data_IF_487769353318
#
_entry.id   IF_487769353318
#
_cell.length_a   1.000
_cell.length_b   1.000
_cell.length_c   1.000
_cell.angle_alpha   90.00
_cell.angle_beta   90.00
_cell.angle_gamma   90.00
#
_symmetry.space_group_name_H-M   'P 1'
#
loop_
_entity.id
_entity.type
_entity.pdbx_description
1 polymer ?
#
# COMPACT_ATOMS: atom_id res chain seq x y z
N UNK A 1 17.61 20.27 69.06
CA UNK A 1 17.36 18.85 68.22
C UNK A 1 15.79 19.41 67.29
N UNK A 2 16.32 19.92 65.92
CA UNK A 2 15.35 19.75 65.00
C UNK A 2 14.74 18.49 64.52
N UNK A 3 13.51 18.64 64.64
CA UNK A 3 12.89 17.39 64.08
C UNK A 3 12.18 18.12 62.22
N UNK A 4 12.87 17.63 61.84
CA UNK A 4 12.02 17.58 60.23
C UNK A 4 10.97 17.40 60.21
N UNK A 5 9.53 17.74 59.89
CA UNK A 5 8.70 17.29 59.93
C UNK A 5 8.63 16.92 58.26
N UNK A 6 8.72 15.60 57.99
CA UNK A 6 8.68 14.84 56.60
C UNK A 6 7.19 15.23 56.10
N UNK A 7 7.35 16.55 55.34
CA UNK A 7 5.98 16.31 54.80
C UNK A 7 5.30 15.64 53.41
N UNK A 8 4.39 14.29 54.45
CA UNK A 8 3.85 13.28 53.38
C UNK A 8 3.25 13.46 52.51
N UNK A 9 2.20 14.47 52.81
CA UNK A 9 1.55 14.84 51.64
C UNK A 9 2.36 15.15 50.29
N UNK A 10 3.42 16.21 50.27
CA UNK A 10 3.89 16.29 48.79
C UNK A 10 4.76 14.72 48.39
N UNK A 11 5.29 14.30 49.43
CA UNK A 11 5.88 12.72 48.82
C UNK A 11 4.69 11.82 48.69
N UNK A 12 3.38 12.62 48.49
CA UNK A 12 2.01 11.23 48.12
C UNK A 12 1.67 11.76 46.65
N UNK A 13 1.55 13.35 47.03
CA UNK A 13 1.30 14.16 45.66
C UNK A 13 2.63 13.64 44.25
N UNK A 14 4.01 14.01 44.80
CA UNK A 14 4.73 13.68 43.88
C UNK A 14 4.77 12.20 43.36
N UNK A 15 4.02 11.36 44.22
CA UNK A 15 4.55 9.65 43.88
C UNK A 15 2.95 9.64 43.14
N UNK A 16 1.90 9.78 43.27
CA UNK A 16 0.75 10.02 42.58
C UNK A 16 0.89 10.87 41.25
N UNK A 17 1.86 11.42 41.02
CA UNK A 17 1.89 12.59 39.62
C UNK A 17 2.90 11.32 38.90
N UNK A 18 4.05 11.15 39.61
CA UNK A 18 4.77 10.19 38.72
C UNK A 18 3.58 8.80 38.36
N UNK A 19 2.95 8.01 39.27
CA UNK A 19 2.32 7.00 38.74
C UNK A 19 1.59 7.87 37.24
N UNK A 20 0.31 8.76 37.80
CA UNK A 20 -0.05 9.30 36.42
C UNK A 20 0.68 9.53 35.06
N UNK A 21 1.89 9.86 35.50
CA UNK A 21 2.82 10.17 34.18
C UNK A 21 2.91 8.68 33.44
N UNK A 22 3.77 7.75 34.43
CA UNK A 22 3.67 6.22 33.83
C UNK A 22 2.44 5.93 33.08
N UNK A 23 1.04 6.14 33.48
CA UNK A 23 0.22 5.52 32.98
C UNK A 23 -0.66 6.23 31.67
N UNK A 24 -0.01 7.78 31.85
CA UNK A 24 -0.76 8.83 30.50
C UNK A 24 0.91 9.06 29.37
N UNK A 25 1.83 8.49 30.25
CA UNK A 25 2.91 9.13 29.44
C UNK A 25 2.95 7.32 27.53
N UNK A 26 2.75 6.39 27.94
CA UNK A 26 2.27 5.76 26.58
C UNK A 26 1.21 6.63 25.95
N UNK A 27 0.14 7.35 26.40
CA UNK A 27 -1.19 8.09 25.59
C UNK A 27 -0.69 9.17 25.49
N UNK A 28 0.42 9.87 25.23
CA UNK A 28 0.78 11.02 24.77
C UNK A 28 1.80 10.99 23.67
N UNK A 29 1.99 9.94 23.26
CA UNK A 29 3.04 9.87 22.17
C UNK A 29 2.39 10.11 21.18
N UNK A 30 3.14 11.22 20.20
CA UNK A 30 2.55 11.60 19.07
C UNK A 30 2.07 10.64 18.00
N UNK A 31 3.42 9.38 17.74
CA UNK A 31 2.94 8.65 16.86
C UNK A 31 1.70 7.94 17.14
N UNK A 32 0.51 7.91 18.04
CA UNK A 32 -0.24 7.13 18.59
C UNK A 32 -1.57 7.93 17.92
N UNK A 33 -1.27 9.11 18.10
CA UNK A 33 -2.05 10.22 17.87
C UNK A 33 -2.32 10.46 16.29
N UNK A 34 -1.15 10.41 15.84
CA UNK A 34 -0.94 10.18 14.31
C UNK A 34 -1.56 9.13 13.69
N UNK A 35 -1.29 7.73 14.45
CA UNK A 35 -2.42 6.95 13.85
C UNK A 35 -3.75 7.07 13.87
N UNK A 36 -4.19 7.55 14.91
CA UNK A 36 -5.53 8.14 15.18
C UNK A 36 -5.77 8.70 13.93
N UNK A 37 -5.65 10.08 14.00
CA UNK A 37 -5.68 10.53 12.84
C UNK A 37 -5.72 9.90 11.25
N UNK A 38 -4.89 9.17 11.25
CA UNK A 38 -4.99 8.46 9.95
C UNK A 38 -5.96 7.60 9.73
N UNK A 39 -6.49 6.65 11.13
CA UNK A 39 -7.68 6.33 11.03
C UNK A 39 -8.47 6.53 10.59
N UNK A 40 -9.02 7.88 11.32
CA UNK A 40 -10.34 8.97 11.45
C UNK A 40 -10.25 9.56 9.79
N UNK A 41 -9.11 9.97 9.45
CA UNK A 41 -8.98 9.97 7.99
C UNK A 41 -9.79 8.71 6.71
N UNK A 42 -8.66 7.91 7.12
CA UNK A 42 -8.85 6.82 6.50
C UNK A 42 -10.54 6.42 6.56
N UNK A 43 -11.26 6.18 7.66
CA UNK A 43 -13.06 6.12 7.53
C UNK A 43 -13.61 7.12 6.72
N UNK A 44 -13.12 8.46 6.91
CA UNK A 44 -14.14 9.50 6.40
C UNK A 44 -13.86 9.41 4.43
N UNK A 45 -12.38 8.73 4.29
CA UNK A 45 -12.35 8.81 3.01
C UNK A 45 -13.04 7.33 2.15
N UNK A 46 -13.24 6.33 3.42
CA UNK A 46 -14.32 5.16 2.90
C UNK A 46 -15.47 5.16 2.46
N UNK A 47 -16.02 6.27 3.87
CA UNK A 47 -17.00 6.25 3.68
C UNK A 47 -17.58 7.40 2.38
N UNK A 48 -16.87 7.86 2.13
CA UNK A 48 -17.32 9.02 0.73
C UNK A 48 -16.89 8.15 -0.58
N UNK A 49 -15.83 7.46 -0.61
CA UNK A 49 -15.39 6.92 -1.93
C UNK A 49 -15.58 5.28 -1.92
N UNK A 50 -15.76 4.59 -0.97
CA UNK A 50 -15.72 2.93 -1.50
C UNK A 50 -17.02 2.12 -0.45
N UNK A 51 -18.01 2.58 -0.97
CA UNK A 51 -19.60 2.89 -0.50
C UNK A 51 -20.09 1.26 -0.65
N UNK A 52 -19.54 0.94 -1.66
CA UNK A 52 -19.56 -0.40 -2.71
C UNK A 52 -18.84 -1.71 -2.78
N UNK A 53 -17.59 -0.87 -1.95
CA UNK A 53 -16.35 -2.07 -1.26
C UNK A 53 -16.83 -2.96 -0.17
N UNK A 54 -16.37 -3.83 -0.14
CA UNK A 54 -16.10 -4.83 0.80
C UNK A 54 -15.58 -4.58 1.87
N UNK A 55 -15.45 -4.32 3.10
CA UNK A 55 -14.23 -4.52 4.37
C UNK A 55 -14.34 -6.22 4.34
N UNK A 56 -12.88 -5.96 4.67
CA UNK A 56 -12.30 -7.56 4.97
C UNK A 56 -11.87 -7.39 5.85
N UNK A 57 -11.48 -8.68 6.80
CA UNK A 57 -11.04 -8.87 8.55
C UNK A 57 -9.24 -9.52 7.50
N UNK A 58 -8.85 -9.61 6.45
CA UNK A 58 -7.11 -9.37 6.29
C UNK A 58 -7.49 -9.29 5.25
N UNK A 59 -5.70 -9.20 4.95
CA UNK A 59 -4.80 -8.99 3.93
C UNK A 59 -5.30 -10.01 2.50
N UNK A 60 -5.56 -11.03 3.00
CA UNK A 60 -5.19 -12.46 2.23
C UNK A 60 -6.93 -12.80 1.76
N UNK A 61 -8.04 -11.74 2.84
CA UNK A 61 -9.16 -12.05 1.69
C UNK A 61 -9.46 -11.41 1.16
N UNK A 62 -8.61 -9.78 0.87
CA UNK A 62 -8.68 -8.96 -0.36
C UNK A 62 -7.98 -9.47 -1.29
N UNK A 63 -7.03 -9.90 -1.17
CA UNK A 63 -5.72 -10.37 -2.00
C UNK A 63 -6.97 -11.70 -2.89
N UNK A 64 -7.45 -12.61 -2.04
CA UNK A 64 -8.33 -13.78 -2.64
C UNK A 64 -9.80 -13.05 -2.99
N UNK A 65 -10.63 -12.40 -2.68
CA UNK A 65 -11.70 -11.58 -3.18
C UNK A 65 -11.30 -10.93 -4.75
N UNK A 66 -9.91 -10.32 -4.28
CA UNK A 66 -9.55 -9.86 -6.04
C UNK A 66 -9.37 -10.86 -6.86
N UNK A 67 -8.41 -11.65 -6.41
CA UNK A 67 -7.72 -12.50 -7.84
C UNK A 67 -9.15 -13.41 -8.34
N UNK A 68 -10.60 -13.45 -7.28
CA UNK A 68 -11.50 -14.13 -8.08
C UNK A 68 -11.63 -13.13 -9.04
N UNK A 69 -11.94 -11.95 -8.91
CA UNK A 69 -12.95 -11.08 -9.86
C UNK A 69 -11.75 -10.94 -11.14
N UNK A 70 -11.22 -11.46 -11.12
CA UNK A 70 -9.92 -11.14 -12.81
C UNK A 70 -10.06 -11.94 -13.57
N UNK A 71 -10.91 -10.84 -14.30
CA UNK A 71 -11.86 -11.77 -15.98
C UNK A 71 -10.72 -11.45 -16.78
N UNK A 72 -9.74 -10.43 -17.35
CA UNK A 72 -8.60 -10.33 -18.45
C UNK A 72 -7.65 -11.67 -18.04
N UNK A 73 -7.69 -12.17 -19.44
CA UNK A 73 -6.22 -12.59 -19.69
C UNK A 73 -5.07 -12.08 -19.90
N UNK A 74 -4.17 -11.88 -19.19
CA UNK A 74 -2.91 -11.43 -19.20
C UNK A 74 -1.92 -11.66 -17.95
N UNK A 75 -1.31 -10.81 -17.75
CA UNK A 75 -0.07 -10.80 -16.74
C UNK A 75 -0.50 -10.74 -15.15
N UNK A 76 0.43 -11.49 -14.94
CA UNK A 76 0.46 -11.83 -12.97
C UNK A 76 1.37 -10.96 -12.59
N UNK A 77 1.56 -9.99 -11.63
CA UNK A 77 2.26 -8.90 -11.54
C UNK A 77 2.55 -8.69 -9.87
N UNK A 78 3.49 -8.75 -9.06
CA UNK A 78 4.05 -8.45 -7.82
C UNK A 78 4.80 -7.47 -7.41
N UNK A 79 5.05 -6.06 -7.38
CA UNK A 79 6.23 -5.42 -6.92
C UNK A 79 6.70 -5.41 -5.60
N UNK A 80 7.81 -6.15 -4.90
CA UNK A 80 7.63 -5.80 -3.90
C UNK A 80 7.66 -7.49 -3.23
N UNK A 81 8.42 -8.33 -3.14
CA UNK A 81 8.42 -9.96 -2.77
C UNK A 81 8.65 -10.24 -1.09
N UNK A 82 10.24 -9.93 -1.14
CA UNK A 82 10.62 -9.79 -0.07
C UNK A 82 10.68 -11.44 -0.09
N UNK A 83 10.08 -11.87 1.07
CA UNK A 83 10.38 -13.34 2.04
C UNK A 83 9.57 -14.24 0.54
N UNK A 84 8.86 -14.16 0.03
CA UNK A 84 7.66 -14.42 -1.48
C UNK A 84 6.12 -15.02 -0.55
N UNK A 85 6.02 -14.16 0.76
CA UNK A 85 4.75 -15.20 1.24
C UNK A 85 3.53 -14.91 0.17
N UNK A 86 3.56 -13.60 -0.08
CA UNK A 86 2.44 -12.94 -0.45
C UNK A 86 2.77 -13.25 -1.90
N UNK A 87 3.44 -13.46 -3.00
CA UNK A 87 3.48 -14.07 -4.25
C UNK A 87 3.22 -15.16 -4.35
N UNK A 88 3.57 -16.27 -3.27
CA UNK A 88 3.29 -17.59 -2.93
C UNK A 88 1.99 -17.53 -2.70
N UNK A 89 1.27 -16.60 -1.97
CA UNK A 89 -0.30 -16.75 -1.66
C UNK A 89 -0.84 -16.74 -2.84
N UNK A 90 -0.51 -15.74 -4.24
CA UNK A 90 -0.95 -15.16 -5.13
C UNK A 90 -0.81 -16.22 -6.16
N UNK A 91 0.19 -16.90 -6.43
CA UNK A 91 0.89 -18.33 -7.35
C UNK A 91 -0.32 -19.73 -6.76
N UNK A 92 -0.65 -19.69 -5.69
CA UNK A 92 -1.61 -20.93 -5.32
C UNK A 92 -2.99 -20.55 -5.32
N UNK A 93 -3.11 -19.41 -5.06
CA UNK A 93 -4.61 -19.52 -5.79
C UNK A 93 -5.07 -18.85 -7.22
N UNK A 94 -4.12 -18.73 -8.05
CA UNK A 94 -4.52 -18.48 -9.49
C UNK A 94 -4.30 -20.19 -10.30
N UNK A 95 -3.41 -20.88 -9.40
CA UNK A 95 -3.08 -22.52 -10.08
C UNK A 95 -2.01 -22.17 -10.99
N UNK A 96 -1.52 -23.68 -10.70
CA UNK A 96 -0.37 -23.86 -11.38
C UNK A 96 -0.01 -23.49 -13.11
N UNK A 97 -1.04 -23.28 -13.90
CA UNK A 97 -1.39 -23.30 -15.21
C UNK A 97 -0.63 -22.02 -15.06
N UNK A 98 -0.92 -20.73 -14.18
CA UNK A 98 -0.77 -18.97 -14.69
C UNK A 98 0.65 -18.99 -14.36
N UNK A 99 1.41 -18.35 -14.92
CA UNK A 99 2.52 -17.51 -14.18
C UNK A 99 2.20 -16.14 -13.27
N UNK A 100 3.24 -16.03 -12.73
CA UNK A 100 2.91 -15.16 -11.37
C UNK A 100 4.69 -14.49 -11.76
N UNK A 101 5.02 -13.12 -11.75
CA UNK A 101 5.92 -12.53 -11.93
C UNK A 101 6.15 -11.50 -10.61
N UNK A 102 7.22 -11.72 -10.02
CA UNK A 102 7.59 -11.01 -8.72
C UNK A 102 9.24 -10.35 -9.28
N UNK A 103 8.36 -8.89 -8.78
CA UNK A 103 10.16 -8.01 -8.72
C UNK A 103 10.30 -7.48 -7.73
N UNK A 104 11.64 -7.71 -7.28
CA UNK A 104 11.78 -7.20 -6.01
C UNK A 104 13.32 -6.71 -6.48
N UNK A 105 14.38 -5.88 -5.98
CA UNK A 105 16.00 -5.35 -5.54
C UNK A 105 16.47 -7.10 -4.24
N UNK A 106 15.67 -7.48 -3.37
CA UNK A 106 15.81 -8.37 -2.30
C UNK A 106 17.36 -7.97 -1.51
N UNK A 107 17.19 -6.03 -1.63
CA UNK A 107 18.01 -5.63 -1.23
C UNK A 107 17.48 -4.36 -0.21
N UNK A 108 16.76 -4.63 0.22
CA UNK A 108 15.95 -3.54 0.72
C UNK A 108 15.46 -2.51 -0.08
N UNK A 109 14.49 -1.28 0.76
CA UNK A 109 14.17 0.09 0.37
C UNK A 109 15.22 1.06 0.36
N UNK A 110 15.48 1.94 -0.66
CA UNK A 110 16.49 2.96 -0.88
C UNK A 110 16.24 3.66 0.32
N UNK A 111 15.15 4.27 1.12
CA UNK A 111 14.50 5.27 1.55
C UNK A 111 14.13 4.57 3.13
N UNK A 112 14.38 4.95 4.38
CA UNK A 112 13.62 4.31 5.20
C UNK A 112 12.06 4.26 5.55
N UNK A 113 11.46 3.93 5.72
CA UNK A 113 10.25 3.57 5.73
C UNK A 113 9.52 3.98 6.89
N UNK A 114 8.48 5.08 7.45
CA UNK A 114 7.87 5.24 8.91
C UNK A 114 8.45 5.38 9.92
N UNK A 115 10.06 5.45 10.21
CA UNK A 115 11.10 5.56 10.88
C UNK A 115 10.95 4.07 11.62
N UNK A 116 10.52 3.09 11.53
CA UNK A 116 10.81 1.44 11.60
C UNK A 116 12.64 1.08 11.17
N UNK A 117 13.20 0.64 11.90
CA UNK A 117 14.85 0.09 11.41
C UNK A 117 14.24 -1.27 11.22
N UNK A 118 13.41 -1.64 10.16
CA UNK A 118 12.91 -3.12 9.39
C UNK A 118 13.72 -2.79 7.96
N UNK A 119 14.30 -3.81 7.40
CA UNK A 119 15.44 -3.76 7.09
C UNK A 119 14.88 -5.31 5.96
N UNK A 120 14.17 -4.75 4.83
CA UNK A 120 13.52 -5.51 3.77
C UNK A 120 14.74 -6.53 2.98
N UNK A 121 16.22 -5.86 3.31
CA UNK A 121 17.42 -6.47 2.61
C UNK A 121 17.58 -8.13 3.13
N UNK A 122 17.50 -8.69 1.90
CA UNK A 122 18.09 -10.16 1.91
C UNK A 122 19.25 -10.61 1.23
N UNK A 123 19.97 -9.40 1.23
CA UNK A 123 21.98 -9.73 0.89
C UNK A 123 21.40 -9.61 -0.49
N UNK A 124 20.57 -9.75 -1.13
CA UNK A 124 20.25 -10.21 -3.16
C UNK A 124 20.00 -11.86 -2.75
N UNK A 125 19.66 -12.37 -1.90
CA UNK A 125 19.20 -13.86 -1.99
C UNK A 125 17.69 -14.18 -2.51
N UNK A 126 17.50 -14.98 -2.99
CA UNK A 126 16.48 -15.02 -3.71
C UNK A 126 15.55 -15.95 -2.85
N UNK A 127 14.19 -15.88 -2.44
CA UNK A 127 13.39 -16.63 -1.73
C UNK A 127 13.19 -18.03 -2.56
N UNK A 128 12.81 -18.57 -1.54
CA UNK A 128 12.00 -20.33 -2.37
C UNK A 128 10.87 -20.18 -2.26
N UNK A 129 9.85 -20.26 -3.79
CA UNK A 129 8.62 -19.75 -4.34
C UNK A 129 8.21 -20.82 -5.20
N UNK A 130 6.49 -20.63 -5.21
CA UNK A 130 6.36 -21.96 -5.94
C UNK A 130 6.71 -22.13 -7.35
N UNK A 131 6.39 -23.28 -8.53
CA UNK A 131 6.98 -23.33 -9.69
C UNK A 131 6.59 -22.72 -10.62
N UNK A 132 5.32 -22.24 -9.98
CA UNK A 132 5.02 -20.91 -10.97
C UNK A 132 5.08 -19.80 -10.77
N UNK A 133 6.38 -19.21 -10.25
CA UNK A 133 6.57 -18.17 -10.10
C UNK A 133 7.93 -18.07 -10.70
N UNK A 134 7.82 -17.04 -11.36
CA UNK A 134 9.30 -16.22 -11.86
C UNK A 134 9.58 -14.74 -11.00
N UNK A 135 10.53 -14.91 -10.07
CA UNK A 135 11.80 -13.60 -9.80
C UNK A 135 12.76 -13.14 -10.80
N UNK A 136 12.10 -11.65 -10.45
CA UNK A 136 12.84 -10.48 -11.22
C UNK A 136 13.79 -9.66 -10.59
N UNK A 137 14.92 -10.05 -10.43
CA UNK A 137 15.69 -9.73 -9.26
C UNK A 137 16.51 -7.90 -9.62
N UNK A 138 16.26 -7.20 -8.99
CA UNK A 138 16.54 -5.56 -9.62
C UNK A 138 15.50 -4.94 -9.23
N UNK A 139 16.06 -3.22 -9.33
CA UNK A 139 14.96 -1.91 -9.63
C UNK A 139 14.53 -2.11 -10.16
N UNK A 140 13.03 -1.62 -9.83
CA UNK A 140 12.07 -1.58 -11.10
C UNK A 140 12.18 -1.26 -12.14
N UNK A 141 13.00 0.10 -12.07
CA UNK A 141 13.45 1.05 -13.34
C UNK A 141 14.11 0.39 -14.33
N UNK A 142 15.07 -0.58 -13.67
CA UNK A 142 16.38 -1.24 -14.45
C UNK A 142 15.55 -2.44 -15.02
N UNK A 143 14.61 -3.21 -14.56
CA UNK A 143 14.10 -4.45 -15.02
C UNK A 143 13.06 -4.55 -16.00
N UNK A 144 12.02 -3.19 -15.49
CA UNK A 144 10.61 -3.25 -16.39
C UNK A 144 10.98 -3.19 -17.69
N UNK A 145 11.48 -2.09 -18.27
CA UNK A 145 11.70 -1.99 -19.28
C UNK A 145 12.11 -2.99 -20.00
N UNK A 146 13.22 -3.52 -20.03
CA UNK A 146 14.12 -5.00 -20.99
C UNK A 146 12.66 -5.51 -21.00
N UNK A 147 12.00 -6.14 -19.64
CA UNK A 147 10.82 -6.92 -19.33
C UNK A 147 9.77 -7.33 -20.10
N UNK A 148 9.09 -6.10 -20.09
CA UNK A 148 8.05 -5.57 -20.84
C UNK A 148 8.32 -5.55 -22.14
N UNK A 149 9.53 -5.27 -22.95
CA UNK A 149 9.77 -5.71 -24.40
C UNK A 149 9.30 -6.84 -24.62
N UNK A 150 9.51 -8.06 -23.68
CA UNK A 150 10.01 -9.94 -24.23
C UNK A 150 8.16 -10.30 -24.04
N UNK A 151 7.33 -9.72 -22.59
CA UNK A 151 6.41 -10.11 -22.32
C UNK A 151 5.20 -8.76 -22.71
N UNK A 152 4.62 -9.19 -23.99
CA UNK A 152 3.47 -8.61 -24.14
C UNK A 152 2.16 -8.74 -23.30
N UNK A 153 1.20 -7.67 -23.66
CA UNK A 153 -0.05 -8.03 -23.59
C UNK A 153 -0.76 -7.19 -22.16
N UNK A 154 -1.57 -7.11 -21.54
CA UNK A 154 -2.33 -6.13 -20.19
C UNK A 154 -1.75 -7.01 -19.23
N UNK A 155 -1.97 -6.38 -18.09
CA UNK A 155 -1.95 -6.82 -16.65
C UNK A 155 -3.37 -6.81 -16.21
N UNK A 156 -3.52 -7.93 -15.68
CA UNK A 156 -4.48 -9.30 -15.66
C UNK A 156 -4.61 -8.45 -13.72
N UNK A 157 -3.69 -8.58 -13.01
CA UNK A 157 -3.52 -8.42 -11.96
C UNK A 157 -2.08 -7.80 -11.70
N UNK A 158 -2.03 -6.72 -10.66
CA UNK A 158 -1.58 -6.08 -10.18
C UNK A 158 -1.19 -5.69 -8.47
N UNK A 159 -0.31 -6.44 -7.78
CA UNK A 159 -0.17 -6.47 -6.38
C UNK A 159 1.01 -5.59 -6.63
N UNK A 160 0.94 -4.22 -5.44
CA UNK A 160 1.72 -3.25 -4.93
C UNK A 160 2.00 -3.65 -3.94
N UNK A 161 3.44 -3.54 -3.31
CA UNK A 161 3.38 -3.80 -1.99
C UNK A 161 5.11 -3.42 -2.08
N UNK A 162 5.13 -2.17 -2.40
CA UNK A 162 6.36 -0.81 -2.50
C UNK A 162 7.25 -0.16 -1.40
N UNK A 163 5.70 0.39 -0.76
CA UNK A 163 5.72 0.81 1.00
C UNK A 163 5.88 2.65 0.34
N UNK A 164 6.69 2.92 -0.59
CA UNK A 164 7.11 4.66 -0.76
C UNK A 164 6.26 4.83 -2.45
N UNK A 165 6.69 6.28 -2.48
CA UNK A 165 5.93 6.72 -3.77
C UNK A 165 7.02 6.67 -4.76
N UNK A 166 8.08 6.64 -4.90
CA UNK A 166 8.90 6.48 -6.51
C UNK A 166 9.06 5.37 -6.23
N UNK A 167 9.01 4.17 -5.68
CA UNK A 167 9.01 2.89 -6.41
C UNK A 167 7.50 2.83 -7.21
N UNK A 168 6.52 2.85 -6.31
CA UNK A 168 5.11 2.70 -6.90
C UNK A 168 4.73 3.89 -7.98
N UNK A 169 4.95 4.78 -8.04
CA UNK A 169 5.22 5.57 -9.76
C UNK A 169 5.81 4.95 -10.33
N UNK A 170 7.24 4.76 -10.17
CA UNK A 170 7.90 4.14 -11.14
C UNK A 170 7.13 2.56 -11.92
N UNK A 171 6.81 1.88 -10.92
CA UNK A 171 5.56 0.54 -11.56
C UNK A 171 4.09 1.21 -12.57
N UNK A 172 3.54 2.30 -12.21
CA UNK A 172 3.00 2.52 -12.87
C UNK A 172 3.29 3.22 -13.90
N UNK A 173 3.82 4.22 -14.22
CA UNK A 173 4.48 4.84 -15.27
C UNK A 173 5.38 3.61 -16.55
N UNK A 174 5.70 2.50 -16.00
CA UNK A 174 6.08 1.47 -16.87
C UNK A 174 4.75 0.65 -17.17
N UNK A 175 3.98 0.47 -16.75
CA UNK A 175 2.46 -0.21 -16.97
C UNK A 175 1.58 0.36 -17.36
N UNK A 176 1.62 1.80 -17.86
CA UNK A 176 0.65 2.63 -18.08
C UNK A 176 -0.40 1.99 -19.25
N UNK A 177 0.65 1.59 -19.96
CA UNK A 177 0.12 1.31 -21.65
C UNK A 177 -0.25 -0.41 -21.28
N UNK A 178 -0.40 -1.18 -20.12
CA UNK A 178 -0.48 -2.30 -19.88
C UNK A 178 -1.89 -2.38 -18.72
N UNK A 179 -2.79 -1.70 -18.32
CA UNK A 179 -3.61 -1.74 -17.50
C UNK A 179 -4.67 -1.36 -18.56
N UNK A 180 -5.52 -1.72 -18.29
CA UNK A 180 -6.91 -1.67 -19.51
C UNK A 180 -8.34 -2.24 -18.71
N UNK A 181 -9.19 -1.63 -18.92
CA UNK A 181 -10.32 -2.35 -18.57
C UNK A 181 -10.50 -3.91 -18.13
N UNK A 182 -11.01 -4.39 -16.65
CA UNK A 182 -10.61 -5.27 -16.05
C UNK A 182 -9.68 -5.44 -15.75
N UNK A 183 -8.88 -4.94 -15.64
CA UNK A 183 -7.35 -5.11 -14.55
C UNK A 183 -7.35 -4.69 -13.43
N UNK A 184 -7.28 -5.65 -12.25
CA UNK A 184 -7.24 -5.26 -10.90
C UNK A 184 -5.63 -5.41 -10.12
N UNK A 185 -5.81 -4.06 -9.50
CA UNK A 185 -4.87 -3.70 -8.73
C UNK A 185 -5.38 -3.59 -7.19
N UNK A 186 -4.18 -4.11 -6.79
CA UNK A 186 -4.33 -4.80 -5.14
C UNK A 186 -2.74 -4.07 -4.42
N UNK A 187 -3.35 -2.84 -3.81
CA UNK A 187 -2.33 -2.30 -3.12
C UNK A 187 -2.04 -2.73 -1.45
N UNK A 188 -1.07 -2.75 -1.10
CA UNK A 188 -0.69 -3.73 0.36
C UNK A 188 -0.51 -2.24 1.31
N UNK A 189 -0.11 -0.99 1.16
CA UNK A 189 -0.22 0.02 1.75
C UNK A 189 -1.21 1.71 0.79
N UNK A 190 -2.28 1.06 1.03
CA UNK A 190 -2.73 2.49 0.57
C UNK A 190 -3.76 3.42 1.27
N UNK A 191 -4.09 3.10 2.46
CA UNK A 191 -4.07 4.23 3.86
C UNK A 191 -4.49 3.58 4.73
N UNK A 192 -4.77 4.21 6.06
CA UNK A 192 -4.65 4.13 7.04
C UNK A 192 -3.31 4.01 8.07
N UNK A 193 -2.43 4.64 7.66
CA UNK A 193 -1.07 4.90 8.12
C UNK A 193 -0.39 6.58 8.46
N UNK A 194 0.02 7.03 8.80
CA UNK A 194 -0.04 8.71 9.05
C UNK A 194 0.90 9.15 7.46
N UNK A 195 0.34 9.45 7.02
CA UNK A 195 1.16 10.19 5.57
C UNK A 195 0.86 9.32 4.38
N UNK A 196 -0.08 8.47 4.48
CA UNK A 196 -0.50 7.88 3.57
C UNK A 196 -0.78 8.10 2.16
N UNK A 197 -1.28 9.44 2.19
CA UNK A 197 -1.62 10.00 0.89
C UNK A 197 -0.72 10.66 0.12
N UNK A 198 0.63 10.34 0.64
CA UNK A 198 1.81 10.74 0.19
C UNK A 198 2.77 9.84 -0.86
N UNK A 199 2.26 8.61 -0.74
CA UNK A 199 2.90 6.92 -0.84
C UNK A 199 2.05 6.40 -2.37
N UNK A 200 1.80 5.29 -2.13
CA UNK A 200 1.27 4.26 -3.43
C UNK A 200 -0.61 4.74 -3.78
N UNK A 201 -1.29 5.39 -2.75
CA UNK A 201 -2.12 6.60 -3.23
C UNK A 201 -2.15 7.61 -3.90
N UNK A 202 -0.94 8.12 -3.96
CA UNK A 202 -0.85 9.61 -4.73
C UNK A 202 -0.07 8.91 -6.14
N UNK A 203 0.69 8.04 -6.05
CA UNK A 203 0.93 7.53 -7.24
C UNK A 203 0.10 6.56 -7.83
N UNK A 204 -0.95 5.95 -7.69
CA UNK A 204 -2.09 5.62 -8.17
C UNK A 204 -3.14 7.21 -8.64
N UNK A 205 -3.06 7.82 -7.57
CA UNK A 205 -3.84 9.20 -8.46
C UNK A 205 -3.32 9.73 -9.44
N UNK A 206 -1.68 9.76 -9.65
CA UNK A 206 -1.22 10.52 -10.65
C UNK A 206 -1.62 9.44 -11.76
N UNK A 207 -1.21 8.40 -11.82
CA UNK A 207 -2.02 7.57 -12.61
C UNK A 207 -3.40 7.76 -13.62
N UNK A 208 -4.43 7.70 -12.46
CA UNK A 208 -5.84 7.67 -12.71
C UNK A 208 -5.82 9.25 -13.67
N UNK A 209 -5.48 10.00 -13.17
CA UNK A 209 -5.41 11.37 -13.92
C UNK A 209 -4.48 11.52 -15.09
N UNK A 210 -3.28 11.18 -15.21
CA UNK A 210 -2.53 11.60 -16.49
C UNK A 210 -3.51 10.52 -17.58
N UNK A 211 -3.80 9.27 -17.44
CA UNK A 211 -4.25 8.37 -18.23
C UNK A 211 -6.30 8.38 -18.09
N UNK A 212 -6.78 9.20 -17.73
CA UNK A 212 -8.44 9.38 -17.35
C UNK A 212 -9.22 8.21 -17.28
N UNK A 213 -8.37 7.22 -16.15
CA UNK A 213 -8.85 6.16 -15.62
C UNK A 213 -10.06 6.17 -15.14
N UNK A 214 -11.05 5.64 -14.87
CA UNK A 214 -11.94 5.15 -14.22
C UNK A 214 -12.36 3.56 -13.09
N UNK A 215 -11.90 3.40 -12.44
CA UNK A 215 -12.07 2.29 -11.47
C UNK A 215 -13.31 2.18 -10.36
N UNK A 216 -13.31 1.54 -10.19
CA UNK A 216 -14.58 0.71 -8.68
C UNK A 216 -13.16 0.08 -7.91
N UNK A 217 -13.54 0.66 -6.30
CA UNK A 217 -13.01 0.04 -5.52
C UNK A 217 -13.95 -1.22 -5.00
N UNK A 218 -13.26 -2.42 -4.96
CA UNK A 218 -13.98 -4.16 -4.62
C UNK A 218 -13.86 -4.17 -3.46
N UNK A 219 -12.40 -4.23 -2.65
CA UNK A 219 -12.77 -4.65 -1.08
C UNK A 219 -11.49 -4.29 -0.63
N UNK A 220 -11.65 -3.67 0.85
CA UNK A 220 -10.06 -3.56 1.73
C UNK A 220 -10.37 -4.02 2.95
N UNK A 221 -9.12 -3.92 3.50
CA UNK A 221 -8.53 -4.23 4.84
C UNK A 221 -8.06 -3.36 5.32
N UNK A 222 -7.10 -3.82 6.41
CA UNK A 222 -6.38 -2.28 7.40
C UNK A 222 -5.82 -1.25 7.10
N UNK A 223 -4.92 -1.53 5.74
CA UNK A 223 -3.92 -1.08 4.70
C UNK A 223 -4.23 -0.92 3.24
N UNK A 224 -4.80 -2.34 2.88
CA UNK A 224 -5.03 -3.01 1.82
C UNK A 224 -5.90 -2.46 1.19
N UNK A 225 -6.06 -1.97 -0.11
CA UNK A 225 -7.45 -2.05 -1.13
C UNK A 225 -7.51 -2.14 -2.19
N UNK A 226 -8.16 -3.58 -2.93
CA UNK A 226 -8.43 -3.96 -4.33
C UNK A 226 -9.53 -2.66 -5.09
N UNK A 227 -8.86 -2.52 -6.30
CA UNK A 227 -9.69 -1.49 -7.35
C UNK A 227 -9.72 -2.24 -8.61
N UNK A 228 -10.59 -1.98 -9.21
CA UNK A 228 -10.71 -2.37 -10.55
C UNK A 228 -11.08 -1.54 -11.52
N UNK A 229 -10.24 -1.27 -12.69
CA UNK A 229 -10.50 -0.60 -13.86
C UNK A 229 -11.49 -0.86 -14.67
N UNK A 230 -12.04 0.46 -15.12
CA UNK A 230 -13.20 0.04 -15.51
C UNK A 230 -13.17 1.04 -17.03
N UNK A 231 -12.30 1.86 -17.10
CA UNK A 231 -12.11 2.37 -18.53
C UNK A 231 -10.63 3.30 -18.23
N UNK A 232 -10.31 3.51 -19.33
CA UNK A 232 -9.19 4.20 -19.56
C UNK A 232 -9.20 4.84 -21.21
N UNK A 233 -9.33 6.37 -20.85
CA UNK A 233 -9.12 7.30 -22.04
C UNK A 233 -8.11 7.49 -22.84
N UNK A 234 -8.24 7.31 -24.21
CA UNK A 234 -7.65 7.48 -25.32
C UNK A 234 -7.65 8.52 -25.65
N UNK A 235 -8.13 9.83 -25.01
CA UNK A 235 -7.22 11.00 -25.20
C UNK A 235 -6.57 11.20 -23.97
N UNK A 236 -5.34 12.43 -23.94
CA UNK A 236 -5.22 12.82 -23.04
C UNK A 236 -6.13 13.67 -22.48
N UNK A 237 -6.08 13.68 -21.29
CA UNK A 237 -7.23 14.65 -20.40
C UNK A 237 -6.95 15.99 -20.55
N UNK A 238 -7.72 16.58 -21.35
CA UNK A 238 -7.31 18.07 -20.83
C UNK A 238 -7.93 18.16 -19.75
N UNK A 239 -7.16 19.06 -18.44
CA UNK A 239 -7.96 19.49 -17.71
C UNK A 239 -9.33 19.68 -17.29
N UNK A 240 -10.01 18.58 -16.77
CA UNK A 240 -11.42 18.69 -16.37
C UNK A 240 -11.58 18.59 -15.23
N UNK A 241 -11.26 19.36 -14.12
CA UNK A 241 -11.49 18.93 -12.43
C UNK A 241 -12.54 17.85 -12.26
N UNK A 242 -11.55 16.26 -12.07
CA UNK A 242 -12.74 15.40 -12.01
C UNK A 242 -13.38 15.41 -10.32
N UNK A 243 -14.55 14.87 -9.67
CA UNK A 243 -14.88 15.01 -8.65
C UNK A 243 -13.86 14.37 -7.67
N UNK A 244 -13.46 13.44 -8.15
CA UNK A 244 -12.20 12.61 -7.24
C UNK A 244 -10.75 12.97 -7.02
N UNK A 245 -10.59 14.00 -8.52
CA UNK A 245 -8.86 14.77 -7.94
C UNK A 245 -9.66 16.05 -7.06
N UNK A 246 -10.19 16.81 -7.01
CA UNK A 246 -11.02 17.71 -5.80
C UNK A 246 -10.89 16.90 -4.78
N UNK A 247 -10.89 15.49 -4.43
CA UNK A 247 -11.50 14.73 -3.32
C UNK A 247 -9.85 14.56 -2.86
N UNK A 248 -9.06 14.51 -3.84
CA UNK A 248 -7.74 14.05 -3.66
C UNK A 248 -6.96 14.82 -2.75
N UNK A 249 -7.15 16.41 -4.09
CA UNK A 249 -6.39 17.57 -3.48
C UNK A 249 -7.10 18.77 -2.29
N UNK A 250 -8.02 17.89 -1.52
CA UNK A 250 -9.07 18.19 -0.44
C UNK A 250 -7.95 17.73 0.97
N UNK A 251 -8.04 16.65 0.47
CA UNK A 251 -6.84 15.48 1.66
C UNK A 251 -5.63 15.89 1.55
N UNK A 252 -4.95 16.60 0.29
CA UNK A 252 -3.49 16.64 -0.15
C UNK A 252 -3.39 18.50 0.48
N UNK A 253 -3.87 19.26 0.80
CA UNK A 253 -3.77 20.20 1.49
C UNK A 253 -4.30 20.02 2.83
N UNK A 254 -2.62 20.60 3.83
CA UNK A 254 -2.66 21.18 5.30
C UNK A 254 -3.41 22.27 5.51
#
# INVERSE_FOLDING_TARGET
>A
MFIASFNLKTSIQKWLFTLQDFWDFPRLHPAREMKKLALQESVEYAQSYMRTAVGMESSREVLRSALHQVTVRGLYLEFGVYKGGTIGFIANEVGASQIVHGFDSFRGLQEAWSGDSFSFDLHGHLPKVPGNVLLHQGFFADTLPGWLEQNPGPAAFIHVDSDLYEPARCVFEHLEDRIVPGTIIVFDEYFNYPNWQAHEFRAFAELVERRGIRYEYLSYARFQVAVKIQSVSEETPRRQESSDLAALQAFSNP
#
